data_IF_778058337103
#
_entry.id   IF_778058337103
#
_cell.length_a   1.000
_cell.length_b   1.000
_cell.length_c   1.000
_cell.angle_alpha   90.00
_cell.angle_beta   90.00
_cell.angle_gamma   90.00
#
_symmetry.space_group_name_H-M   'P 1'
#
loop_
_entity.id
_entity.type
_entity.pdbx_description
1 polymer ?
#
# COMPACT_ATOMS: atom_id res chain seq x y z
N UNK A 1 23.56 20.85 -0.41
CA UNK A 1 22.97 20.31 -1.31
C UNK A 1 22.20 19.43 -0.25
N UNK A 2 21.40 20.17 -0.10
CA UNK A 2 20.10 19.42 0.95
C UNK A 2 19.39 17.91 -0.01
N UNK A 3 19.95 16.74 0.71
CA UNK A 3 18.94 15.63 0.59
C UNK A 3 17.62 16.30 1.04
N UNK A 4 16.67 16.35 0.35
CA UNK A 4 15.18 16.01 0.86
C UNK A 4 15.00 14.61 0.97
N UNK A 5 14.07 14.51 2.17
CA UNK A 5 13.67 12.82 2.58
C UNK A 5 13.14 12.25 1.66
N UNK A 6 12.05 13.28 1.28
CA UNK A 6 11.43 12.83 -0.16
C UNK A 6 11.90 12.10 -1.65
N UNK A 7 12.72 13.56 -1.58
CA UNK A 7 13.59 12.84 -2.69
C UNK A 7 14.36 11.59 -2.59
N UNK A 8 15.34 10.82 -1.52
CA UNK A 8 15.50 9.30 -1.47
C UNK A 8 14.26 8.48 -1.58
N UNK A 9 13.19 8.95 -0.43
CA UNK A 9 11.74 7.78 -1.08
C UNK A 9 11.21 7.79 -2.88
N UNK A 10 11.39 8.69 -3.14
CA UNK A 10 10.78 8.73 -4.88
C UNK A 10 11.97 7.69 -5.74
N UNK A 11 13.35 8.21 -5.60
CA UNK A 11 14.62 7.63 -5.77
C UNK A 11 14.54 6.08 -5.74
N UNK A 12 14.44 5.56 -4.46
CA UNK A 12 13.99 4.05 -3.78
C UNK A 12 13.25 3.74 -4.70
N UNK A 13 11.99 4.30 -4.68
CA UNK A 13 10.65 3.65 -5.07
C UNK A 13 10.83 3.15 -6.64
N UNK A 14 11.54 4.40 -7.27
CA UNK A 14 11.67 4.78 -8.63
C UNK A 14 12.73 3.37 -9.43
N UNK A 15 13.87 3.26 -8.42
CA UNK A 15 14.71 2.53 -8.67
C UNK A 15 14.20 0.65 -8.08
N UNK A 16 13.72 0.78 -7.25
CA UNK A 16 13.05 -0.77 -6.66
C UNK A 16 12.19 -1.07 -8.22
N UNK A 17 11.37 -0.10 -8.91
CA UNK A 17 10.59 -0.54 -9.83
C UNK A 17 11.06 -0.65 -10.45
N UNK A 18 12.34 -0.02 -11.22
CA UNK A 18 12.85 -0.44 -12.43
C UNK A 18 14.34 -1.48 -12.26
N UNK A 19 14.56 -1.98 -11.50
CA UNK A 19 15.30 -3.32 -10.99
C UNK A 19 13.98 -4.39 -11.06
N UNK A 20 12.81 -3.96 -10.02
CA UNK A 20 12.09 -5.39 -10.81
C UNK A 20 11.35 -5.44 -12.15
N UNK A 21 11.05 -4.32 -13.08
CA UNK A 21 11.23 -4.72 -14.31
C UNK A 21 12.24 -4.69 -15.06
N UNK A 22 13.51 -4.50 -14.59
CA UNK A 22 14.56 -5.25 -15.39
C UNK A 22 14.75 -6.29 -15.36
N UNK A 23 14.67 -6.54 -13.75
CA UNK A 23 14.59 -8.51 -14.05
C UNK A 23 13.42 -9.13 -14.31
N UNK A 24 12.13 -8.61 -14.88
CA UNK A 24 11.28 -9.49 -15.06
C UNK A 24 11.83 -9.68 -16.61
N UNK A 25 12.31 -8.97 -17.23
CA UNK A 25 13.03 -8.83 -18.88
C UNK A 25 13.82 -9.79 -18.80
N UNK A 26 15.02 -10.03 -18.15
CA UNK A 26 15.78 -11.04 -18.01
C UNK A 26 15.74 -12.11 -17.52
N UNK A 27 14.71 -12.47 -16.48
CA UNK A 27 14.14 -13.79 -15.47
C UNK A 27 13.97 -14.84 -16.99
N UNK A 28 13.39 -14.48 -17.98
CA UNK A 28 12.86 -16.11 -19.12
C UNK A 28 14.42 -16.58 -19.55
N UNK A 29 15.34 -15.69 -19.97
CA UNK A 29 17.08 -15.87 -20.98
C UNK A 29 18.01 -16.59 -19.65
N UNK A 30 17.59 -16.61 -18.56
CA UNK A 30 18.42 -17.38 -17.63
C UNK A 30 17.69 -18.48 -16.97
N UNK A 31 16.44 -18.96 -17.36
CA UNK A 31 15.80 -20.34 -17.14
C UNK A 31 16.83 -21.38 -17.52
N UNK A 32 17.06 -21.27 -18.66
CA UNK A 32 18.13 -22.59 -18.85
C UNK A 32 19.56 -22.53 -17.98
N UNK A 33 19.82 -21.62 -17.31
CA UNK A 33 21.36 -21.76 -16.63
C UNK A 33 20.80 -22.16 -15.16
N UNK A 34 19.80 -22.31 -15.11
CA UNK A 34 19.48 -22.58 -13.46
C UNK A 34 19.15 -23.86 -13.28
N UNK A 35 18.82 -25.04 -14.28
CA UNK A 35 18.84 -26.09 -14.17
C UNK A 35 18.35 -26.66 -13.01
N UNK A 36 18.03 -28.32 -12.54
CA UNK A 36 17.26 -28.79 -11.60
C UNK A 36 17.92 -28.32 -9.87
N UNK A 37 18.43 -27.53 -9.65
CA UNK A 37 19.21 -27.08 -8.83
C UNK A 37 18.25 -25.76 -8.46
N UNK A 38 17.68 -24.93 -9.24
CA UNK A 38 16.79 -23.85 -8.50
C UNK A 38 15.18 -24.40 -8.06
N UNK A 39 14.60 -25.45 -8.07
CA UNK A 39 13.47 -26.37 -7.59
C UNK A 39 13.56 -25.74 -5.91
N UNK A 40 14.46 -25.88 -5.50
CA UNK A 40 13.97 -25.88 -3.74
C UNK A 40 13.88 -24.48 -3.23
N UNK A 41 14.60 -23.09 -4.26
CA UNK A 41 14.69 -21.52 -4.63
C UNK A 41 13.28 -21.32 -4.99
N UNK A 42 12.69 -21.38 -6.23
CA UNK A 42 11.67 -21.81 -6.57
C UNK A 42 10.11 -21.81 -5.50
N UNK A 43 10.81 -23.51 -4.94
CA UNK A 43 9.28 -23.73 -3.96
C UNK A 43 9.77 -22.65 -2.84
N UNK A 44 10.71 -22.21 -2.40
CA UNK A 44 10.63 -21.47 -1.10
C UNK A 44 9.82 -20.26 -1.57
N UNK A 45 10.61 -19.59 -2.65
CA UNK A 45 9.75 -18.48 -3.29
C UNK A 45 8.22 -18.53 -3.05
N UNK A 46 7.49 -19.37 -4.10
CA UNK A 46 6.04 -19.82 -4.10
C UNK A 46 5.53 -19.95 -2.83
N UNK A 47 6.36 -20.84 -2.01
CA UNK A 47 5.37 -20.57 -0.10
C UNK A 47 5.80 -19.15 0.50
N UNK A 48 6.69 -18.68 0.47
CA UNK A 48 7.18 -17.31 0.61
C UNK A 48 5.90 -16.22 0.12
N UNK A 49 5.78 -16.17 -1.25
CA UNK A 49 4.45 -15.76 -2.03
C UNK A 49 3.10 -15.53 -1.23
N UNK A 50 2.87 -16.93 -1.11
CA UNK A 50 1.87 -17.37 -0.64
C UNK A 50 1.15 -16.83 0.63
N UNK A 51 2.27 -17.17 1.62
CA UNK A 51 2.39 -16.48 3.00
C UNK A 51 2.20 -14.81 2.62
N UNK A 52 3.00 -13.92 2.00
CA UNK A 52 2.74 -12.92 1.78
C UNK A 52 1.80 -12.08 1.67
N UNK A 53 1.04 -12.59 0.69
CA UNK A 53 -0.30 -12.60 -0.46
C UNK A 53 -1.36 -12.66 1.30
N UNK A 54 -0.59 -13.63 1.66
CA UNK A 54 -2.39 -13.86 2.50
C UNK A 54 -2.27 -12.87 3.88
N UNK A 55 -0.94 -12.42 4.03
CA UNK A 55 -1.40 -11.33 5.51
C UNK A 55 -1.25 -10.22 4.53
N UNK A 56 -0.64 -9.78 3.66
CA UNK A 56 -1.12 -8.76 2.50
C UNK A 56 -2.76 -8.56 2.71
N UNK A 57 -3.09 -9.61 2.39
CA UNK A 57 -4.60 -9.43 2.29
C UNK A 57 -5.40 -8.93 3.43
N UNK A 58 -4.49 -9.30 4.93
CA UNK A 58 -5.16 -9.06 5.75
C UNK A 58 -4.96 -7.95 6.57
N UNK A 59 -3.71 -7.52 5.89
CA UNK A 59 -3.60 -5.74 6.57
C UNK A 59 -4.45 -5.21 5.72
N UNK A 60 -4.28 -5.02 4.48
CA UNK A 60 -5.47 -4.38 3.43
C UNK A 60 -6.97 -4.12 4.19
N UNK A 61 -7.18 -5.38 4.41
CA UNK A 61 -8.74 -5.51 5.51
C UNK A 61 -8.59 -4.44 6.66
N UNK A 62 -7.66 -4.43 7.64
CA UNK A 62 -7.85 -3.80 8.68
C UNK A 62 -7.44 -2.13 8.35
N UNK A 63 -6.37 -2.27 7.39
CA UNK A 63 -5.97 -0.87 6.94
C UNK A 63 -7.67 -0.21 6.38
N UNK A 64 -8.84 -0.68 5.53
CA UNK A 64 -9.59 -0.24 4.82
C UNK A 64 -10.76 -0.39 6.21
N UNK A 65 -10.94 -1.07 7.14
CA UNK A 65 -11.96 -0.93 8.36
C UNK A 65 -11.27 0.41 9.19
N UNK A 66 -10.14 0.91 9.25
CA UNK A 66 -9.68 2.03 10.01
C UNK A 66 -9.95 2.55 9.10
N UNK A 67 -10.01 3.04 7.98
CA UNK A 67 -10.35 4.11 6.93
C UNK A 67 -11.47 4.61 6.98
N UNK A 68 -12.96 3.20 6.95
CA UNK A 68 -14.23 3.71 7.39
C UNK A 68 -14.58 4.09 8.47
N UNK A 69 -13.75 3.66 9.69
CA UNK A 69 -14.36 4.04 10.88
C UNK A 69 -13.78 5.64 10.81
N UNK A 70 -12.37 5.93 10.49
CA UNK A 70 -12.52 7.69 10.55
C UNK A 70 -12.82 8.41 9.29
N UNK A 71 -13.32 7.95 8.64
CA UNK A 71 -14.68 8.28 7.33
C UNK A 71 -16.08 8.39 7.98
N UNK A 72 -16.20 7.47 8.64
CA UNK A 72 -17.98 7.61 9.54
C UNK A 72 -17.85 8.80 10.57
N UNK A 73 -16.52 8.67 11.32
CA UNK A 73 -16.43 9.78 12.35
C UNK A 73 -16.13 11.38 11.67
N UNK A 74 -15.09 11.51 10.99
CA UNK A 74 -15.12 13.04 9.86
C UNK A 74 -16.94 13.20 9.53
N UNK A 75 -17.66 12.11 8.93
CA UNK A 75 -18.76 12.06 8.11
C UNK A 75 -19.97 12.87 9.34
N UNK A 76 -19.95 12.69 10.83
CA UNK A 76 -20.58 12.71 11.84
C UNK A 76 -20.05 13.67 12.13
N UNK A 77 -18.73 14.33 12.30
CA UNK A 77 -18.52 15.40 12.67
C UNK A 77 -18.77 16.67 11.71
N UNK A 78 -18.83 16.71 10.70
CA UNK A 78 -19.62 16.85 9.22
C UNK A 78 -21.02 17.99 9.39
N UNK A 79 -21.74 16.29 9.78
CA UNK A 79 -23.12 16.86 9.80
C UNK A 79 -23.64 17.66 11.25
N UNK A 80 -22.87 17.05 12.17
CA UNK A 80 -22.90 17.71 13.32
C UNK A 80 -22.51 19.52 13.31
N UNK A 81 -21.43 19.57 12.55
CA UNK A 81 -20.59 21.03 12.13
C UNK A 81 -22.08 21.71 11.65
N UNK A 82 -22.75 21.01 10.70
CA UNK A 82 -24.06 21.86 9.80
C UNK A 82 -25.05 21.78 10.42
N UNK A 83 -25.62 21.15 11.90
CA UNK A 83 -27.06 21.18 12.47
C UNK A 83 -26.85 22.08 13.56
N UNK A 84 -25.08 22.52 14.11
CA UNK A 84 -24.92 23.31 14.95
C UNK A 84 -24.89 25.04 14.10
N UNK A 85 -24.57 24.65 12.90
CA UNK A 85 -24.39 26.37 12.13
C UNK A 85 -26.61 26.80 11.77
N UNK A 86 -27.06 25.72 12.16
CA UNK A 86 -27.90 26.00 11.74
C UNK A 86 -29.50 26.21 12.78
N UNK A 87 -28.98 25.52 14.01
CA UNK A 87 -29.61 26.12 15.27
C UNK A 87 -29.27 27.37 15.95
N UNK A 88 -28.52 28.24 15.44
CA UNK A 88 -27.96 29.83 15.75
C UNK A 88 -28.82 30.88 15.19
N UNK A 89 -29.62 30.08 13.84
CA UNK A 89 -29.91 31.66 13.79
C UNK A 89 -31.53 32.02 13.78
N UNK A 90 -31.82 30.86 14.78
CA UNK A 90 -33.05 30.61 15.64
C UNK A 90 -34.40 31.80 16.33
N UNK A 91 -32.75 31.99 17.17
CA UNK A 91 -32.94 32.95 18.62
C UNK A 91 -32.42 34.50 18.50
N UNK A 92 -32.18 35.22 17.51
CA UNK A 92 -32.25 36.16 17.16
C UNK A 92 -33.29 37.01 16.04
N UNK A 93 -34.29 36.64 16.90
CA UNK A 93 -35.14 37.84 16.38
C UNK A 93 -36.40 38.47 17.45
#
# INVERSE_FOLDING_TARGET
>A
MGIEPEDIIKKEVVTGLSVGLGLAYVLPKLLPVFGQAAKPIIKGMMKGSIIAYEKGRETLAELTETLEDLWAETKAELEEEIASQSGGKKDAE
#
